data_IF_187337424613
#
_entry.id   IF_187337424613
#
_cell.length_a   1.000
_cell.length_b   1.000
_cell.length_c   1.000
_cell.angle_alpha   90.00
_cell.angle_beta   90.00
_cell.angle_gamma   90.00
#
_symmetry.space_group_name_H-M   'P 1'
#
loop_
_entity.id
_entity.type
_entity.pdbx_description
1 polymer ?
#
# COMPACT_ATOMS: atom_id res chain seq x y z
N UNK A 1 -11.42 22.78 -22.58
CA UNK A 1 -10.30 22.50 -22.97
C UNK A 1 -10.27 21.32 -21.49
N UNK A 2 -10.18 20.01 -21.81
CA UNK A 2 -10.33 19.20 -20.57
C UNK A 2 -8.83 18.68 -20.09
N UNK A 3 -7.62 19.24 -19.60
CA UNK A 3 -6.45 18.92 -19.60
C UNK A 3 -6.56 17.76 -18.44
N UNK A 4 -6.61 16.87 -18.78
CA UNK A 4 -6.34 15.13 -18.18
C UNK A 4 -5.31 15.42 -17.39
N UNK A 5 -5.41 15.81 -16.03
CA UNK A 5 -4.30 16.36 -14.93
C UNK A 5 -3.37 15.23 -14.18
N UNK A 6 -2.47 14.76 -15.31
CA UNK A 6 -1.65 13.78 -15.02
C UNK A 6 -1.58 13.29 -13.22
N UNK A 7 -2.58 12.34 -12.91
CA UNK A 7 -2.14 12.18 -11.45
C UNK A 7 -0.89 11.85 -11.02
N UNK A 8 0.07 12.50 -10.55
CA UNK A 8 1.17 12.18 -9.66
C UNK A 8 1.42 10.37 -9.36
N UNK A 9 2.18 10.08 -9.67
CA UNK A 9 2.35 8.55 -9.54
C UNK A 9 3.55 8.97 -8.17
N UNK A 10 2.81 8.05 -7.16
CA UNK A 10 3.59 7.86 -6.08
C UNK A 10 4.42 6.53 -5.83
N UNK A 11 5.97 6.45 -5.49
CA UNK A 11 6.38 5.40 -5.55
C UNK A 11 6.19 4.85 -4.29
N UNK A 12 7.24 3.84 -3.87
CA UNK A 12 6.62 2.90 -2.89
C UNK A 12 7.40 3.25 -1.73
N UNK A 13 8.54 3.77 -2.19
CA UNK A 13 9.92 4.64 -0.58
C UNK A 13 9.00 5.88 -0.84
N UNK A 14 8.06 7.11 -1.28
CA UNK A 14 7.55 7.74 -1.26
C UNK A 14 6.07 7.99 0.07
N UNK A 15 5.64 6.99 -0.69
CA UNK A 15 4.15 5.80 -0.02
C UNK A 15 4.61 6.01 1.45
N UNK A 16 6.03 4.83 1.90
CA UNK A 16 6.09 4.62 3.04
C UNK A 16 7.48 5.68 3.68
N UNK A 17 7.71 6.64 3.42
CA UNK A 17 7.76 7.51 3.93
C UNK A 17 7.03 8.68 4.54
N UNK A 18 5.67 8.75 4.25
CA UNK A 18 4.57 9.68 4.46
C UNK A 18 3.95 8.62 5.68
N UNK A 19 4.01 7.42 5.22
CA UNK A 19 3.16 6.47 6.39
C UNK A 19 4.49 6.36 7.83
N UNK A 20 5.46 6.54 7.94
CA UNK A 20 6.27 6.09 8.58
C UNK A 20 6.12 7.47 9.71
N UNK A 21 6.65 8.27 8.85
CA UNK A 21 6.10 9.87 9.35
C UNK A 21 5.27 10.34 9.99
N UNK A 22 3.48 9.71 9.59
CA UNK A 22 2.48 10.24 10.35
C UNK A 22 2.66 8.61 11.45
N UNK A 23 3.38 7.70 11.68
CA UNK A 23 3.36 6.78 12.63
C UNK A 23 4.37 7.77 13.60
N UNK A 24 5.95 8.28 13.39
CA UNK A 24 6.97 8.44 14.05
C UNK A 24 6.72 10.19 14.41
N UNK A 25 5.89 10.75 14.14
CA UNK A 25 5.92 11.84 14.76
C UNK A 25 4.37 12.48 15.56
N UNK A 26 4.62 12.52 16.96
CA UNK A 26 3.46 13.11 17.31
C UNK A 26 2.70 14.31 17.10
N UNK A 27 1.24 14.15 17.21
CA UNK A 27 0.25 15.43 16.34
C UNK A 27 0.40 15.24 14.64
N UNK A 28 1.51 14.15 13.94
CA UNK A 28 1.03 14.14 12.56
C UNK A 28 -0.16 14.27 12.23
N UNK A 29 -0.67 14.32 11.75
CA UNK A 29 -2.33 13.84 11.20
C UNK A 29 -2.48 13.87 9.56
N UNK A 30 -3.24 12.50 9.48
CA UNK A 30 -3.53 12.28 7.80
C UNK A 30 -3.96 13.57 6.83
N UNK A 31 -4.68 14.44 7.61
CA UNK A 31 -5.37 15.26 6.63
C UNK A 31 -4.20 16.24 6.70
N UNK A 32 -3.10 17.10 7.93
CA UNK A 32 -2.27 17.43 7.36
C UNK A 32 -1.20 17.09 6.66
N UNK A 33 -1.21 15.72 6.37
CA UNK A 33 -0.15 15.27 5.29
C UNK A 33 -0.89 14.79 3.69
N UNK A 34 -1.73 14.83 3.86
CA UNK A 34 -2.81 15.16 2.58
C UNK A 34 -2.58 16.27 2.03
N UNK A 35 -3.13 17.35 2.77
CA UNK A 35 -3.33 18.72 2.12
C UNK A 35 -1.62 19.07 1.81
N UNK A 36 -0.77 18.73 2.62
CA UNK A 36 0.87 19.00 2.13
C UNK A 36 1.44 18.37 0.82
N UNK A 37 0.92 17.13 0.80
CA UNK A 37 1.21 16.29 -0.50
C UNK A 37 -0.18 16.32 -1.76
N UNK A 38 -0.67 17.05 -1.53
CA UNK A 38 -1.81 17.27 -2.47
C UNK A 38 -2.46 15.92 -2.56
N UNK A 39 -2.67 14.82 -1.62
CA UNK A 39 -3.17 13.82 -1.74
C UNK A 39 -4.95 13.80 -1.03
N UNK A 40 -5.40 13.09 -1.51
CA UNK A 40 -7.04 12.68 -0.68
C UNK A 40 -6.05 11.99 0.49
N UNK A 41 -6.83 12.28 1.92
CA UNK A 41 -6.77 11.03 2.90
C UNK A 41 -6.80 9.58 2.51
N UNK A 42 -8.06 9.45 2.11
CA UNK A 42 -8.32 8.42 1.74
C UNK A 42 -7.21 7.39 0.99
N UNK A 43 -6.18 8.11 -0.19
CA UNK A 43 -5.25 7.48 -0.83
C UNK A 43 -4.20 6.94 0.38
N UNK A 44 -3.87 8.07 1.41
CA UNK A 44 -3.01 7.44 2.14
C UNK A 44 -3.57 6.05 3.00
N UNK A 45 -4.87 6.31 4.05
CA UNK A 45 -5.70 5.19 4.35
C UNK A 45 -5.34 3.44 3.68
N UNK A 46 -5.58 3.95 2.64
CA UNK A 46 -5.36 2.96 1.62
C UNK A 46 -4.03 1.75 1.31
N UNK A 47 -2.70 3.18 1.26
CA UNK A 47 -1.74 2.98 1.65
C UNK A 47 -1.52 1.76 2.57
N UNK A 48 -1.62 2.42 3.91
CA UNK A 48 -1.83 2.17 5.60
C UNK A 48 -2.36 0.16 5.22
N UNK A 49 -3.44 0.30 4.35
CA UNK A 49 -3.99 -1.08 4.27
C UNK A 49 -3.65 -1.61 3.60
N UNK A 50 -2.81 -1.46 2.50
CA UNK A 50 -2.10 -2.47 1.55
C UNK A 50 -0.83 -2.70 2.21
N UNK A 51 -0.08 -1.78 2.78
CA UNK A 51 1.00 -2.07 3.55
C UNK A 51 1.18 -3.31 4.66
N UNK A 52 -0.01 -3.47 5.32
CA UNK A 52 -0.46 -4.34 6.10
C UNK A 52 -0.31 -5.88 5.34
N UNK A 53 -1.09 -5.64 4.03
CA UNK A 53 -1.67 -6.82 3.30
C UNK A 53 -0.02 -7.24 2.59
N UNK A 54 0.99 -6.40 2.50
CA UNK A 54 1.45 -6.89 1.55
C UNK A 54 3.26 -7.41 2.66
N UNK A 55 3.21 -6.57 4.12
CA UNK A 55 4.25 -7.01 4.92
C UNK A 55 3.97 -8.18 5.34
N UNK A 56 2.77 -9.03 5.45
CA UNK A 56 2.28 -10.51 5.61
C UNK A 56 2.58 -11.59 4.35
N UNK A 57 4.32 -11.57 3.86
CA UNK A 57 3.86 -12.70 3.12
C UNK A 57 2.91 -13.56 3.28
N UNK A 58 2.17 -13.60 2.48
CA UNK A 58 1.20 -14.84 2.93
C UNK A 58 1.87 -16.46 2.81
N UNK A 59 2.35 -17.25 3.37
CA UNK A 59 3.07 -18.63 2.84
C UNK A 59 2.43 -18.63 1.61
N UNK A 60 2.59 -18.69 0.68
CA UNK A 60 1.68 -19.20 -0.46
C UNK A 60 0.77 -20.69 -0.06
N UNK A 61 -0.53 -20.01 -1.09
CA UNK A 61 -1.37 -21.43 -1.31
C UNK A 61 -0.44 -22.09 -2.22
N UNK A 62 0.72 -23.35 -1.57
CA UNK A 62 0.81 -23.85 -2.16
C UNK A 62 -0.66 -25.09 -2.59
N UNK A 63 -1.24 -24.70 -3.92
CA UNK A 63 -1.44 -25.35 -4.75
C UNK A 63 -0.35 -26.74 -4.84
N UNK A 64 -0.24 -27.31 -3.63
CA UNK A 64 0.92 -28.64 -3.96
C UNK A 64 0.01 -29.47 -4.89
N UNK A 65 0.59 -29.46 -6.22
CA UNK A 65 0.12 -30.40 -7.26
C UNK A 65 0.86 -31.73 -7.14
N UNK A 66 0.29 -32.46 -6.08
CA UNK A 66 0.49 -33.37 -5.77
C UNK A 66 -0.38 -34.62 -5.77
N UNK A 67 -1.07 -34.83 -7.36
CA UNK A 67 -1.61 -35.63 -7.05
C UNK A 67 -0.82 -36.74 -7.38
N UNK A 68 0.27 -37.51 -6.81
CA UNK A 68 0.25 -38.63 -6.83
C UNK A 68 -0.49 -40.12 -7.07
N UNK A 69 -0.98 -40.52 -8.06
CA UNK A 69 -1.72 -41.78 -8.24
C UNK A 69 -1.05 -43.23 -7.70
N UNK A 70 -2.01 -43.83 -7.47
CA UNK A 70 -1.17 -45.45 -6.99
C UNK A 70 -1.62 -45.74 -8.04
N UNK A 71 -0.68 -45.95 -9.38
CA UNK A 71 -0.52 -47.19 -9.99
C UNK A 71 0.34 -48.35 -9.67
N UNK A 72 -0.79 -49.39 -9.91
CA UNK A 72 -0.83 -50.61 -9.23
C UNK A 72 0.17 -51.58 -8.23
#
# INVERSE_FOLDING_TARGET
QGLLKKKRQWTTCEKLFILTYLEKVPGASIRGMADKFHLEPKQIQDWRNKTTTNAHPTPHKTSSCWSMSPLS
#
